data_IF_106115916294
#
_entry.id   IF_106115916294
#
_cell.length_a   1.000
_cell.length_b   1.000
_cell.length_c   1.000
_cell.angle_alpha   90.00
_cell.angle_beta   90.00
_cell.angle_gamma   90.00
#
_symmetry.space_group_name_H-M   'P 1'
#
loop_
_entity.id
_entity.type
_entity.pdbx_description
1 polymer ?
#
# COMPACT_ATOMS: atom_id res chain seq x y z
N UNK A 1 -7.15 5.28 6.92
CA UNK A 1 -5.85 6.06 5.98
C UNK A 1 -4.64 5.70 6.19
N UNK A 2 -3.80 5.97 5.42
CA UNK A 2 -2.53 5.82 5.96
C UNK A 2 -1.77 7.20 5.53
N UNK A 3 -1.22 7.64 6.54
CA UNK A 3 -0.52 9.17 5.93
C UNK A 3 1.50 8.28 6.22
N UNK A 4 1.87 8.00 4.97
CA UNK A 4 3.34 7.28 4.56
C UNK A 4 4.20 8.63 4.73
N UNK A 5 5.26 8.97 5.42
CA UNK A 5 6.52 9.97 5.14
C UNK A 5 7.50 8.66 5.13
N UNK A 6 8.19 8.98 3.58
CA UNK A 6 9.01 7.99 3.30
C UNK A 6 9.78 9.07 2.12
N UNK A 7 11.11 8.34 1.64
CA UNK A 7 11.67 8.48 0.46
C UNK A 7 10.38 7.87 -0.66
N UNK A 8 11.03 8.10 -2.13
CA UNK A 8 10.04 7.87 -3.19
C UNK A 8 10.79 6.23 -3.22
N UNK A 9 9.77 5.15 -3.30
CA UNK A 9 9.51 3.78 -3.62
C UNK A 9 8.62 2.79 -3.86
N UNK A 10 8.92 1.93 -3.49
CA UNK A 10 7.82 0.87 -3.55
C UNK A 10 6.38 1.21 -2.61
N UNK A 11 6.37 1.53 -1.15
CA UNK A 11 5.59 2.01 -0.77
C UNK A 11 5.22 2.94 -1.21
N UNK A 12 5.47 3.79 -1.41
CA UNK A 12 5.10 5.13 -1.75
C UNK A 12 4.43 5.31 -2.99
N UNK A 13 4.59 4.61 -4.36
CA UNK A 13 3.51 4.16 -5.29
C UNK A 13 2.61 3.16 -4.57
N UNK A 14 2.43 2.07 -3.84
CA UNK A 14 1.11 1.12 -3.07
C UNK A 14 0.29 2.57 -2.92
N UNK A 15 0.65 3.17 -1.94
CA UNK A 15 -0.18 4.42 -1.74
C UNK A 15 -1.11 5.27 -2.80
N UNK A 16 -0.42 5.31 -3.56
CA UNK A 16 -0.66 6.13 -4.75
C UNK A 16 -1.71 5.70 -6.05
N UNK A 17 -1.17 4.24 -6.14
CA UNK A 17 -1.66 3.25 -7.33
C UNK A 17 -2.85 2.69 -6.46
N UNK A 18 -3.14 2.56 -4.87
CA UNK A 18 -3.89 1.61 -4.38
C UNK A 18 -5.24 2.83 -4.16
N UNK A 19 -4.60 4.36 -3.76
CA UNK A 19 -5.35 5.53 -3.54
C UNK A 19 -5.95 5.27 -1.76
N UNK A 20 -5.20 4.38 -1.25
CA UNK A 20 -5.66 4.31 0.19
C UNK A 20 -5.04 4.88 1.46
N UNK A 21 -4.04 6.28 0.81
CA UNK A 21 -3.60 7.04 1.77
C UNK A 21 -2.75 8.41 1.20
N UNK A 22 -1.57 9.32 1.90
CA UNK A 22 -1.24 10.16 0.84
C UNK A 22 -0.11 9.70 1.62
N UNK A 23 0.95 9.88 0.78
CA UNK A 23 2.72 9.72 0.73
C UNK A 23 2.60 11.27 0.97
N UNK A 24 4.11 11.50 1.73
CA UNK A 24 4.75 12.72 1.84
C UNK A 24 5.93 12.26 1.38
N UNK A 25 6.97 13.05 0.84
CA UNK A 25 8.79 12.79 0.66
C UNK A 25 9.09 13.30 2.43
N UNK A 26 10.01 12.19 2.74
CA UNK A 26 10.94 12.05 3.86
C UNK A 26 11.22 13.58 4.63
N UNK A 27 11.61 14.48 2.90
CA UNK A 27 12.71 15.32 3.85
C UNK A 27 11.82 16.82 3.30
N UNK A 28 10.56 16.72 2.97
CA UNK A 28 9.36 17.71 3.29
C UNK A 28 8.59 17.73 4.45
N UNK A 29 9.30 18.35 5.14
CA UNK A 29 7.71 18.43 6.81
C UNK A 29 6.85 19.88 6.44
N UNK A 30 6.94 20.90 5.50
CA UNK A 30 5.89 21.66 5.51
C UNK A 30 4.97 20.69 4.49
N UNK A 31 5.12 19.96 3.56
CA UNK A 31 3.99 18.97 2.97
C UNK A 31 3.52 18.20 3.80
N UNK A 32 4.43 17.52 5.01
CA UNK A 32 3.44 16.91 5.68
C UNK A 32 2.57 17.22 6.84
N UNK A 33 2.58 18.59 7.07
CA UNK A 33 1.92 19.69 7.72
C UNK A 33 0.56 19.88 6.45
N UNK A 34 0.64 20.37 5.85
CA UNK A 34 -0.21 20.58 4.43
C UNK A 34 -1.16 19.28 4.37
N UNK A 35 -0.41 18.17 4.55
CA UNK A 35 -1.38 17.09 4.12
C UNK A 35 -2.07 16.40 5.63
N UNK A 36 -1.70 16.74 6.59
CA UNK A 36 -2.25 16.59 8.19
C UNK A 36 -3.27 17.64 8.00
N UNK A 37 -2.94 18.72 7.47
CA UNK A 37 -4.28 19.63 7.52
C UNK A 37 -5.61 19.12 6.90
N UNK A 38 -4.83 19.30 5.63
CA UNK A 38 -5.68 18.82 4.45
C UNK A 38 -6.99 17.68 4.65
N UNK A 39 -6.14 16.35 5.15
CA UNK A 39 -7.33 14.96 6.39
C UNK A 39 -8.29 15.67 7.23
N UNK A 40 -7.35 16.75 7.60
CA UNK A 40 -8.55 17.17 8.75
C UNK A 40 -9.26 17.80 8.57
N UNK A 41 -9.49 18.66 7.74
CA UNK A 41 -10.43 19.63 7.44
C UNK A 41 -11.70 18.80 6.18
N UNK A 42 -10.89 18.31 5.24
CA UNK A 42 -11.45 18.00 4.35
C UNK A 42 -12.12 16.16 4.19
N UNK A 43 -13.37 15.97 5.61
CA UNK A 43 -14.47 14.88 5.90
C UNK A 43 -14.36 13.76 4.48
N UNK A 44 -14.79 14.46 3.04
CA UNK A 44 -15.06 13.55 2.55
C UNK A 44 -13.77 12.83 1.77
N UNK A 45 -12.32 13.84 1.67
CA UNK A 45 -11.56 12.97 1.48
C UNK A 45 -10.67 12.15 2.78
N UNK A 46 -11.05 11.95 3.38
CA UNK A 46 -10.64 11.08 4.69
C UNK A 46 -11.30 10.00 4.90
N UNK A 47 -13.21 10.09 4.50
CA UNK A 47 -14.12 9.13 4.16
C UNK A 47 -13.34 8.35 3.15
N UNK A 48 -12.73 8.61 2.07
CA UNK A 48 -12.69 7.61 0.38
C UNK A 48 -11.36 7.42 0.95
N UNK A 49 -10.51 7.85 1.60
CA UNK A 49 -9.22 7.26 1.83
C UNK A 49 -9.20 6.05 3.06
N UNK A 50 -10.02 6.54 3.63
CA UNK A 50 -10.70 4.98 4.83
C UNK A 50 -11.16 3.83 3.83
N UNK A 51 -12.01 4.12 3.50
CA UNK A 51 -12.74 3.05 2.81
C UNK A 51 -11.86 2.26 1.85
N UNK A 52 -10.76 3.25 0.75
CA UNK A 52 -10.04 2.62 0.10
C UNK A 52 -8.68 1.66 0.94
N UNK A 53 -8.60 2.25 2.18
CA UNK A 53 -7.57 1.35 2.63
C UNK A 53 -8.22 0.17 3.53
N UNK A 54 -9.46 0.29 3.61
CA UNK A 54 -10.64 -1.22 3.87
C UNK A 54 -9.93 -2.11 3.26
N UNK A 55 -10.80 -1.68 2.05
CA UNK A 55 -10.37 -2.76 0.44
C UNK A 55 -9.49 -3.15 -0.01
N UNK A 56 -8.27 -1.97 0.46
CA UNK A 56 -6.76 -2.66 0.10
C UNK A 56 -6.22 -3.65 1.18
N UNK A 57 -7.02 -3.80 2.40
CA UNK A 57 -6.56 -4.67 3.62
C UNK A 57 -6.35 -6.11 3.09
N UNK A 58 -7.51 -6.91 2.72
CA UNK A 58 -6.93 -8.55 2.54
C UNK A 58 -6.31 -8.80 1.82
N UNK A 59 -5.86 -7.80 0.19
CA UNK A 59 -4.75 -7.93 -0.78
C UNK A 59 -3.45 -8.46 -0.49
N UNK A 60 -2.86 -7.32 1.01
CA UNK A 60 -1.76 -7.60 1.24
C UNK A 60 -1.65 -8.52 3.02
N UNK A 61 -2.59 -8.81 2.75
CA UNK A 61 -2.63 -10.21 4.13
C UNK A 61 -1.14 -11.15 4.03
N UNK A 62 -0.67 -11.69 5.52
CA UNK A 62 0.43 -12.39 5.47
C UNK A 62 -0.58 -14.27 4.71
N UNK A 63 -1.60 -14.40 5.04
CA UNK A 63 -2.06 -15.56 4.33
C UNK A 63 -1.90 -15.53 2.87
N UNK A 64 -2.43 -14.51 2.57
CA UNK A 64 -2.29 -14.17 0.67
C UNK A 64 -0.55 -14.27 0.04
N UNK A 65 0.15 -13.59 0.71
CA UNK A 65 1.60 -13.63 0.29
C UNK A 65 2.22 -14.67 1.23
N UNK A 66 2.04 -15.98 1.94
CA UNK A 66 2.16 -17.02 2.15
C UNK A 66 1.78 -18.23 0.34
N UNK A 67 0.72 -17.55 0.54
CA UNK A 67 -0.15 -18.75 -0.73
C UNK A 67 0.93 -18.42 -1.82
N UNK A 68 1.30 -17.09 -2.01
CA UNK A 68 1.90 -16.52 -3.31
C UNK A 68 3.36 -17.17 -3.65
N UNK A 69 3.82 -17.45 -2.83
CA UNK A 69 5.08 -18.16 -2.19
C UNK A 69 5.03 -19.89 -2.33
N UNK A 70 3.61 -20.63 -1.84
CA UNK A 70 3.91 -21.92 -2.09
C UNK A 70 3.39 -21.95 -3.88
N UNK A 71 2.29 -21.10 -4.57
CA UNK A 71 2.14 -21.44 -5.71
C UNK A 71 3.72 -21.12 -6.43
N UNK A 72 4.64 -20.61 -6.50
CA UNK A 72 5.87 -20.36 -7.09
C UNK A 72 6.94 -21.40 -6.91
N UNK A 73 6.52 -22.14 -5.59
CA UNK A 73 7.16 -23.20 -5.27
C UNK A 73 6.63 -24.43 -6.10
N UNK A 74 5.61 -24.45 -5.90
CA UNK A 74 4.74 -26.00 -6.45
C UNK A 74 5.00 -25.82 -8.34
N UNK A 75 4.86 -24.41 -8.35
CA UNK A 75 5.66 -24.03 -10.35
C UNK A 75 6.66 -24.40 -10.56
N UNK A 76 7.67 -24.26 -9.95
CA UNK A 76 8.98 -24.78 -9.59
C UNK A 76 9.37 -26.19 -9.75
N UNK A 77 8.59 -26.71 -8.90
CA UNK A 77 9.03 -28.11 -8.72
C UNK A 77 8.84 -29.09 -9.67
N UNK A 78 7.34 -28.82 -10.50
CA UNK A 78 7.16 -29.38 -11.36
C UNK A 78 7.90 -29.16 -12.50
N UNK A 79 8.35 -28.40 -12.93
CA UNK A 79 9.61 -27.90 -14.13
C UNK A 79 10.60 -29.08 -13.75
N UNK A 80 11.17 -29.59 -12.93
CA UNK A 80 12.28 -30.70 -12.78
C UNK A 80 12.07 -31.77 -13.46
N UNK A 81 10.15 -32.38 -12.76
CA UNK A 81 9.54 -33.76 -13.33
C UNK A 81 9.50 -33.96 -15.04
N UNK A 82 10.11 -32.84 -15.78
CA UNK A 82 9.50 -32.63 -17.06
C UNK A 82 10.82 -33.06 -18.02
N UNK A 83 12.14 -33.23 -17.55
CA UNK A 83 12.92 -33.62 -18.10
C UNK A 83 13.36 -35.57 -18.67
#
# INVERSE_FOLDING_TARGET
PVLLVSPKGEASELVKELGFGCWVDASNSKQLAEAVQKLFVDEKLMERLSAASVAAAPKHSRERQAQGVLDILEMASKVEDGT
#
